data_IF_650356717945
#
_entry.id   IF_650356717945
#
_cell.length_a   1.000
_cell.length_b   1.000
_cell.length_c   1.000
_cell.angle_alpha   90.00
_cell.angle_beta   90.00
_cell.angle_gamma   90.00
#
_symmetry.space_group_name_H-M   'P 1'
#
loop_
_entity.id
_entity.type
_entity.pdbx_description
1 polymer ?
#
# COMPACT_ATOMS: atom_id res chain seq x y z
N UNK A 1 5.92 -3.52 3.26
CA UNK A 1 5.25 -2.62 3.09
C UNK A 1 4.29 -2.65 4.22
N UNK A 2 4.31 -1.20 5.18
CA UNK A 2 3.48 -1.37 6.01
C UNK A 2 2.30 0.00 6.02
N UNK A 3 1.20 -0.39 6.42
CA UNK A 3 0.00 1.21 6.36
C UNK A 3 -0.41 1.39 7.38
N UNK A 4 -0.14 2.37 7.98
CA UNK A 4 -0.87 3.15 9.35
C UNK A 4 -1.87 4.14 9.20
N UNK A 5 -2.81 3.63 9.97
CA UNK A 5 -4.34 4.35 9.18
C UNK A 5 -4.77 5.27 10.42
N UNK A 6 -4.01 4.87 11.71
CA UNK A 6 -4.25 5.58 13.11
C UNK A 6 -2.94 5.28 13.97
N UNK A 7 -3.21 6.16 14.75
CA UNK A 7 -1.89 6.07 15.60
C UNK A 7 -1.68 4.78 16.68
N UNK A 8 -2.69 4.17 16.76
CA UNK A 8 -2.77 3.33 17.83
C UNK A 8 -2.36 1.88 17.20
N UNK A 9 -1.93 1.70 15.15
CA UNK A 9 -1.68 1.27 14.37
C UNK A 9 -0.21 1.61 14.35
N UNK A 10 -0.03 2.79 14.60
CA UNK A 10 1.37 3.50 14.62
C UNK A 10 2.22 2.80 15.66
N UNK A 11 1.83 2.35 16.77
CA UNK A 11 2.73 1.77 18.28
C UNK A 11 3.91 0.62 17.80
N UNK A 12 3.85 -0.13 16.35
CA UNK A 12 4.45 -0.46 15.83
C UNK A 12 5.73 -0.03 15.50
N UNK A 13 6.19 1.24 15.14
CA UNK A 13 6.78 2.17 15.29
C UNK A 13 6.89 3.04 14.94
N UNK A 14 8.17 4.04 16.15
CA UNK A 14 8.58 4.84 16.68
C UNK A 14 8.55 5.62 15.90
N UNK A 15 8.88 5.96 14.61
CA UNK A 15 8.64 7.26 13.51
C UNK A 15 7.19 6.73 13.14
N UNK A 16 6.57 6.61 13.18
CA UNK A 16 5.12 6.64 13.02
C UNK A 16 4.28 7.34 14.14
N UNK A 17 4.64 6.89 15.40
CA UNK A 17 4.48 7.11 16.24
C UNK A 17 4.67 9.00 16.56
N UNK A 18 5.83 9.09 16.07
CA UNK A 18 6.31 10.34 15.92
C UNK A 18 5.50 11.72 14.56
N UNK A 19 5.57 11.11 13.81
CA UNK A 19 4.69 11.26 12.83
C UNK A 19 3.23 11.58 13.04
N UNK A 20 2.74 10.33 14.10
CA UNK A 20 1.02 11.04 14.02
C UNK A 20 0.77 12.15 15.25
N UNK A 21 2.00 12.03 15.85
CA UNK A 21 2.16 13.41 16.86
C UNK A 21 1.89 14.92 16.35
N UNK A 22 2.44 15.30 15.15
CA UNK A 22 2.21 15.84 14.30
C UNK A 22 0.75 16.45 13.93
N UNK A 23 -0.02 17.39 14.57
CA UNK A 23 -1.03 17.88 14.37
C UNK A 23 -1.80 17.75 12.73
N UNK A 24 -2.39 17.33 12.32
CA UNK A 24 -2.57 17.38 10.99
C UNK A 24 -2.26 15.79 10.10
N UNK A 25 -1.26 15.11 10.38
CA UNK A 25 -1.26 14.32 10.04
C UNK A 25 -2.58 12.80 10.42
N UNK A 26 -2.67 12.01 9.50
CA UNK A 26 -4.00 11.13 9.58
C UNK A 26 -3.50 9.60 9.04
N UNK A 27 -2.28 9.54 8.43
CA UNK A 27 -1.76 8.50 8.15
C UNK A 27 -0.26 8.40 7.39
N UNK A 28 -0.06 7.23 7.69
CA UNK A 28 1.62 7.06 7.50
C UNK A 28 1.56 5.75 6.69
N UNK A 29 2.13 5.78 5.80
CA UNK A 29 2.63 4.49 4.71
C UNK A 29 4.46 4.21 4.58
N UNK A 30 4.50 2.89 4.71
CA UNK A 30 6.03 2.95 4.72
C UNK A 30 6.04 1.78 3.09
N UNK A 31 6.86 2.29 2.26
CA UNK A 31 7.53 1.28 1.09
C UNK A 31 8.79 0.96 1.34
N UNK A 32 8.70 0.61 0.14
CA UNK A 32 10.46 -0.58 0.41
C UNK A 32 11.94 0.28 0.51
N UNK A 33 11.51 1.82 -0.19
CA UNK A 33 12.76 2.91 0.11
C UNK A 33 11.92 4.18 0.10
N UNK A 34 11.06 4.22 0.67
CA UNK A 34 10.35 5.48 0.67
C UNK A 34 8.76 5.69 2.14
N UNK A 35 8.22 6.67 2.44
CA UNK A 35 7.59 7.04 3.33
C UNK A 35 6.98 7.81 2.38
N UNK A 36 5.58 7.46 2.46
CA UNK A 36 3.98 8.92 2.12
C UNK A 36 3.58 8.60 3.91
N UNK A 37 2.93 10.42 3.81
CA UNK A 37 2.47 11.04 4.78
C UNK A 37 1.39 11.18 4.11
N UNK A 38 0.02 11.37 5.04
CA UNK A 38 -1.43 11.53 4.59
C UNK A 38 -1.53 12.53 5.83
N UNK A 39 -2.30 13.68 4.87
CA UNK A 39 -3.01 14.96 6.11
C UNK A 39 -4.28 15.00 5.77
N UNK A 40 -4.69 15.66 6.99
CA UNK A 40 -5.84 16.25 6.80
C UNK A 40 -6.68 17.11 5.81
N UNK A 41 -7.82 17.31 5.65
CA UNK A 41 -8.13 18.55 4.60
C UNK A 41 -7.83 20.04 5.07
N UNK A 42 -8.12 19.70 6.96
CA UNK A 42 -7.66 21.13 7.63
C UNK A 42 -6.53 21.67 7.62
N UNK A 43 -5.49 21.12 7.07
CA UNK A 43 -4.43 21.25 7.41
C UNK A 43 -3.71 21.66 6.02
N UNK A 44 -2.38 22.71 5.67
CA UNK A 44 -1.37 22.87 4.83
C UNK A 44 -0.40 22.01 5.03
N UNK A 45 0.30 21.38 3.63
CA UNK A 45 1.55 20.97 3.34
C UNK A 45 2.20 21.94 4.07
N UNK A 46 2.50 23.49 4.16
CA UNK A 46 3.38 24.63 4.05
C UNK A 46 3.80 24.27 5.72
N UNK A 47 2.82 24.27 6.69
CA UNK A 47 2.95 23.75 7.63
C UNK A 47 3.29 22.53 8.65
N UNK A 48 3.31 21.85 7.48
CA UNK A 48 3.21 19.77 8.43
C UNK A 48 4.66 19.52 6.99
N UNK A 49 5.34 20.19 6.32
CA UNK A 49 6.75 19.69 5.94
C UNK A 49 7.82 20.05 6.58
N UNK A 50 8.11 21.21 7.25
CA UNK A 50 8.86 20.76 8.36
C UNK A 50 9.50 20.24 9.64
N UNK A 51 7.97 20.24 10.14
CA UNK A 51 8.05 19.43 11.58
C UNK A 51 8.30 17.89 11.06
N UNK A 52 7.56 17.38 9.71
CA UNK A 52 7.54 15.78 9.49
C UNK A 52 9.10 15.90 9.18
N UNK A 53 9.82 16.83 7.99
CA UNK A 53 10.99 15.72 7.87
C UNK A 53 11.70 16.81 9.11
N UNK A 54 11.85 17.22 10.21
CA UNK A 54 12.62 17.11 11.34
C UNK A 54 12.46 15.75 11.65
N UNK A 55 11.45 15.17 11.99
CA UNK A 55 11.08 14.00 12.79
C UNK A 55 11.59 12.43 12.15
N UNK A 56 11.23 12.33 10.83
CA UNK A 56 12.36 11.81 10.02
C UNK A 56 13.94 12.02 9.95
N UNK A 57 14.57 13.16 10.16
CA UNK A 57 16.01 13.51 10.63
C UNK A 57 16.51 13.22 11.75
N UNK A 58 15.58 12.98 12.80
CA UNK A 58 16.32 13.17 13.84
C UNK A 58 15.98 11.48 14.28
N UNK A 59 15.18 10.84 14.27
CA UNK A 59 14.56 9.50 13.95
C UNK A 59 16.38 8.43 13.30
N UNK A 60 16.39 9.04 12.07
CA UNK A 60 16.94 8.19 11.06
C UNK A 60 19.10 8.55 11.82
N UNK A 61 19.18 9.78 12.31
CA UNK A 61 20.44 10.11 13.39
C UNK A 61 20.53 10.17 14.48
N UNK A 62 19.20 9.46 15.18
CA UNK A 62 19.26 8.63 16.34
C UNK A 62 19.86 7.35 16.20
N UNK A 63 19.65 6.70 15.20
CA UNK A 63 20.12 5.30 14.94
C UNK A 63 18.60 4.21 15.37
N UNK A 64 17.76 4.83 15.62
CA UNK A 64 16.45 3.91 16.31
C UNK A 64 15.86 2.94 15.02
N UNK A 65 15.74 1.94 15.22
CA UNK A 65 14.81 1.09 14.43
C UNK A 65 13.62 1.23 13.86
N UNK A 66 13.32 1.38 12.99
CA UNK A 66 11.61 1.55 12.28
C UNK A 66 10.73 0.88 12.81
N UNK A 67 10.82 -0.11 12.94
CA UNK A 67 10.19 -1.36 13.68
C UNK A 67 10.37 -1.49 14.96
N UNK A 68 9.52 -1.75 16.10
CA UNK A 68 10.07 -2.12 17.46
C UNK A 68 9.44 -3.85 17.55
N UNK A 69 10.09 -4.73 17.05
CA UNK A 69 10.41 -5.88 16.81
C UNK A 69 10.58 -6.35 15.60
N UNK A 70 11.19 -7.70 15.49
CA UNK A 70 11.81 -7.99 14.29
C UNK A 70 10.08 -8.85 13.35
N UNK A 71 8.96 -8.39 13.27
CA UNK A 71 7.74 -9.12 12.75
C UNK A 71 8.41 -8.55 11.30
N UNK A 72 8.76 -8.90 10.43
CA UNK A 72 8.68 -9.41 8.86
C UNK A 72 7.07 -9.59 8.81
N UNK A 73 6.16 -8.73 9.10
CA UNK A 73 4.94 -8.82 8.28
C UNK A 73 5.32 -8.08 7.28
N UNK A 74 5.99 -8.34 6.37
CA UNK A 74 6.22 -7.80 5.00
C UNK A 74 4.60 -7.91 4.43
N UNK A 75 4.51 -6.41 3.81
CA UNK A 75 3.29 -6.39 3.17
C UNK A 75 3.65 -7.16 1.57
N UNK A 76 3.35 -8.41 1.77
CA UNK A 76 3.32 -9.82 0.91
C UNK A 76 1.79 -9.56 0.25
N UNK A 77 2.04 -10.49 -1.27
CA UNK A 77 0.81 -10.62 -1.80
C UNK A 77 0.07 -11.89 -0.26
N UNK A 78 -1.41 -11.71 -0.42
CA UNK A 78 -1.97 -13.09 0.15
C UNK A 78 -1.17 -14.73 -0.25
N UNK A 79 -0.88 -15.38 0.79
CA UNK A 79 -0.65 -16.75 0.55
C UNK A 79 -1.80 -17.75 -0.02
N UNK A 80 -2.96 -17.65 0.44
CA UNK A 80 -4.17 -18.55 0.18
C UNK A 80 -3.61 -19.57 -1.06
N UNK A 81 -3.62 -20.73 -0.74
CA UNK A 81 -3.28 -21.83 -1.48
C UNK A 81 -4.13 -22.00 -2.82
N UNK A 82 -3.94 -21.64 -3.92
CA UNK A 82 -4.87 -21.92 -5.35
C UNK A 82 -4.31 -23.34 -5.69
N UNK A 83 -5.01 -24.41 -6.27
CA UNK A 83 -4.61 -25.74 -6.84
C UNK A 83 -4.63 -25.69 -8.32
N UNK A 84 -4.54 -26.13 -9.24
CA UNK A 84 -4.34 -26.93 -10.52
C UNK A 84 -4.75 -25.45 -11.49
N UNK A 85 -5.41 -24.99 -12.34
CA UNK A 85 -5.12 -24.27 -13.74
C UNK A 85 -5.24 -22.51 -13.17
N UNK A 86 -5.71 -22.64 -11.66
CA UNK A 86 -6.43 -21.61 -10.62
C UNK A 86 -4.90 -21.18 -10.02
N UNK A 87 -3.82 -21.92 -9.49
CA UNK A 87 -2.68 -21.29 -9.17
C UNK A 87 -1.72 -21.05 -10.40
N UNK A 88 -1.79 -21.08 -11.58
CA UNK A 88 -1.27 -20.84 -12.57
C UNK A 88 -1.46 -19.11 -12.77
N UNK A 89 -2.80 -18.85 -13.23
CA UNK A 89 -3.53 -18.04 -12.75
C UNK A 89 -3.08 -16.59 -12.16
N UNK A 90 -3.25 -17.24 -10.91
CA UNK A 90 -3.05 -16.48 -9.23
C UNK A 90 -1.59 -16.50 -9.81
N UNK A 91 -0.84 -17.00 -10.05
CA UNK A 91 0.50 -16.87 -10.04
C UNK A 91 1.37 -15.95 -11.35
N UNK A 92 0.70 -15.87 -12.26
CA UNK A 92 0.59 -14.77 -13.42
C UNK A 92 -0.01 -12.95 -12.38
N UNK A 93 -1.00 -13.14 -12.07
CA UNK A 93 -1.53 -12.06 -11.48
C UNK A 93 -0.61 -11.67 -10.60
N UNK A 94 -0.26 -12.20 -9.76
CA UNK A 94 1.14 -11.79 -8.74
C UNK A 94 2.25 -11.24 -9.70
N UNK A 95 2.63 -12.05 -10.79
CA UNK A 95 4.24 -11.38 -11.57
C UNK A 95 3.74 -10.34 -12.13
N UNK A 96 2.54 -10.26 -12.62
CA UNK A 96 1.94 -8.91 -13.43
C UNK A 96 2.19 -7.57 -12.36
N UNK A 97 2.00 -7.98 -10.81
CA UNK A 97 1.54 -7.14 -10.17
C UNK A 97 3.04 -6.28 -9.57
N UNK A 98 3.81 -7.33 -9.47
CA UNK A 98 5.08 -7.26 -8.99
C UNK A 98 6.07 -6.67 -9.67
N UNK A 99 6.19 -6.70 -11.25
CA UNK A 99 6.90 -6.42 -12.16
C UNK A 99 6.81 -5.50 -12.99
N UNK A 100 4.71 -5.16 -13.20
CA UNK A 100 4.43 -3.82 -13.39
C UNK A 100 3.65 -2.94 -13.07
N UNK A 101 3.21 -3.62 -12.30
CA UNK A 101 1.89 -2.77 -11.45
C UNK A 101 2.56 -1.61 -10.11
N UNK A 102 3.26 -2.67 -9.34
CA UNK A 102 3.63 -2.04 -8.18
C UNK A 102 4.95 -1.15 -8.27
N UNK A 103 5.48 -1.53 -9.56
CA UNK A 103 6.98 -0.31 -9.51
C UNK A 103 6.26 0.93 -10.15
N UNK A 104 4.98 1.00 -11.01
CA UNK A 104 4.48 2.12 -11.23
C UNK A 104 3.66 2.95 -10.01
N UNK A 105 2.97 2.09 -8.85
CA UNK A 105 2.27 2.91 -8.05
C UNK A 105 2.84 3.34 -7.10
N UNK A 106 4.32 2.50 -6.82
CA UNK A 106 5.25 2.95 -5.76
C UNK A 106 6.02 4.58 -6.09
N UNK A 107 5.45 4.80 -7.33
CA UNK A 107 6.15 6.12 -7.98
C UNK A 107 5.13 7.38 -7.33
N UNK A 108 3.83 6.98 -7.40
CA UNK A 108 3.09 7.89 -6.66
C UNK A 108 3.07 7.73 -4.92
N UNK A 109 3.56 7.07 -4.60
CA UNK A 109 3.49 6.76 -2.74
C UNK A 109 2.62 5.53 -2.54
N UNK A 110 2.57 5.08 -3.37
CA UNK A 110 1.70 3.71 -2.81
C UNK A 110 2.10 2.32 -2.99
N UNK A 111 0.82 1.27 -2.81
CA UNK A 111 1.22 0.12 -3.28
C UNK A 111 0.10 -0.57 -3.42
N UNK A 112 0.21 -2.00 -4.07
CA UNK A 112 -0.68 -2.91 -4.35
C UNK A 112 -0.85 -4.47 -4.24
N UNK A 113 -1.54 -5.18 -3.51
CA UNK A 113 -0.93 -6.63 -3.06
C UNK A 113 -2.52 -7.27 -3.64
N UNK A 114 -2.00 -8.30 -4.10
CA UNK A 114 -3.01 -9.38 -3.99
C UNK A 114 -3.87 -9.97 -3.10
N UNK A 115 -4.90 -10.13 -2.82
CA UNK A 115 -6.18 -10.87 -1.68
C UNK A 115 -6.25 -11.92 -2.24
N UNK A 116 -7.22 -12.25 -3.15
CA UNK A 116 -7.64 -13.31 -3.48
C UNK A 116 -8.24 -13.16 -5.10
N UNK A 117 -8.05 -13.89 -5.27
CA UNK A 117 -9.01 -14.50 -7.00
C UNK A 117 -10.31 -15.37 -6.84
N UNK A 118 -11.01 -14.76 -7.20
CA UNK A 118 -12.56 -15.81 -7.48
C UNK A 118 -12.61 -16.35 -8.48
N UNK A 119 -12.48 -17.88 -8.96
CA UNK A 119 -12.53 -18.59 -10.01
C UNK A 119 -13.84 -18.52 -10.40
N UNK A 120 -14.64 -18.46 -9.49
CA UNK A 120 -16.50 -18.51 -10.42
C UNK A 120 -17.02 -17.59 -11.17
N UNK A 121 -16.25 -16.29 -10.36
CA UNK A 121 -16.93 -15.00 -11.09
C UNK A 121 -15.51 -14.58 -11.77
N UNK A 122 -14.37 -14.79 -11.95
CA UNK A 122 -13.12 -14.08 -12.59
C UNK A 122 -12.95 -12.70 -12.08
N UNK A 123 -13.39 -12.43 -10.55
CA UNK A 123 -13.00 -11.25 -10.13
C UNK A 123 -11.43 -11.49 -9.18
N UNK A 124 -10.78 -10.68 -8.99
CA UNK A 124 -9.52 -9.99 -8.60
C UNK A 124 -9.69 -8.94 -7.29
N UNK A 125 -9.51 -9.88 -5.87
CA UNK A 125 -9.34 -8.73 -4.89
C UNK A 125 -7.80 -8.36 -4.85
N UNK A 126 -8.00 -7.05 -5.05
CA UNK A 126 -6.32 -6.35 -4.78
C UNK A 126 -6.58 -5.41 -3.66
N UNK A 127 -5.59 -5.37 -2.20
CA UNK A 127 -5.24 -4.33 -1.65
C UNK A 127 -4.83 -3.00 -1.46
N UNK A 128 -5.08 -2.24 -1.64
CA UNK A 128 -4.61 -0.99 -1.84
C UNK A 128 -4.23 0.05 -0.63
N UNK A 129 -2.82 0.16 -0.81
CA UNK A 129 -2.19 0.78 0.01
C UNK A 129 -1.36 2.04 0.15
N UNK A 130 -1.16 3.22 1.11
CA UNK A 130 -0.46 4.21 0.91
C UNK A 130 -1.58 5.40 0.58
N UNK A 131 -0.87 5.98 -1.03
CA UNK A 131 -1.44 7.25 -1.68
C UNK A 131 -2.81 6.30 -2.45
N UNK A 132 -2.75 5.26 -2.58
CA UNK A 132 -3.53 4.65 -3.77
C UNK A 132 -5.14 4.35 -3.10
N UNK A 133 -5.28 4.44 -1.35
CA UNK A 133 -6.10 4.23 -0.91
C UNK A 133 -7.35 5.28 -0.50
N UNK A 134 -6.34 6.53 -0.03
CA UNK A 134 -7.04 7.77 0.50
C UNK A 134 -7.88 8.71 -0.97
N UNK A 135 -7.95 8.18 -1.96
CA UNK A 135 -8.68 9.43 -2.87
C UNK A 135 -9.57 8.46 -3.90
N UNK A 136 -10.88 8.64 -3.54
CA UNK A 136 -11.40 8.22 -4.38
C UNK A 136 -11.50 8.30 -5.69
N UNK A 137 -11.10 9.29 -6.57
CA UNK A 137 -10.90 9.75 -7.87
C UNK A 137 -9.71 8.93 -8.29
N UNK A 138 -8.44 8.61 -7.70
CA UNK A 138 -7.53 8.06 -8.13
C UNK A 138 -7.13 6.67 -8.32
N UNK A 139 -7.90 6.15 -6.86
CA UNK A 139 -8.26 4.71 -6.94
C UNK A 139 -9.59 4.37 -8.00
N UNK A 140 -10.25 4.82 -8.28
CA UNK A 140 -11.02 4.63 -9.48
C UNK A 140 -10.65 4.47 -10.86
N UNK A 141 -9.13 5.53 -11.48
CA UNK A 141 -8.72 5.32 -12.51
C UNK A 141 -7.64 4.42 -11.86
N UNK A 142 -7.05 4.43 -10.90
CA UNK A 142 -5.85 3.21 -11.08
C UNK A 142 -6.81 1.89 -10.93
N UNK A 143 -7.86 1.45 -10.58
CA UNK A 143 -8.28 0.85 -10.06
C UNK A 143 -8.93 -0.36 -11.72
N UNK A 144 -9.13 0.73 -12.75
CA UNK A 144 -9.91 0.40 -14.28
C UNK A 144 -8.51 0.39 -14.93
N UNK A 145 -7.10 1.18 -14.71
CA UNK A 145 -5.55 0.86 -15.34
C UNK A 145 -5.46 -0.96 -14.58
N UNK A 146 -5.14 -1.11 -13.68
CA UNK A 146 -5.05 -2.25 -13.33
C UNK A 146 -5.88 -3.32 -13.82
N UNK A 147 -7.49 -3.33 -13.97
CA UNK A 147 -8.18 -3.74 -14.63
C UNK A 147 -7.88 -4.33 -16.11
N UNK A 148 -8.06 -3.41 -16.98
CA UNK A 148 -7.85 -3.43 -18.06
C UNK A 148 -6.58 -4.07 -18.67
N UNK A 149 -5.10 -4.07 -17.46
CA UNK A 149 -3.61 -4.16 -17.87
C UNK A 149 -3.91 -6.53 -17.44
N UNK A 150 -4.95 -6.48 -15.96
CA UNK A 150 -5.04 -7.85 -15.94
C UNK A 150 -5.71 -8.68 -16.86
N UNK A 151 -6.93 -7.91 -17.36
CA UNK A 151 -7.90 -8.55 -18.50
C UNK A 151 -7.26 -8.72 -19.90
N UNK A 152 -6.20 -8.11 -20.22
CA UNK A 152 -5.19 -8.11 -20.91
C UNK A 152 -4.21 -9.52 -21.33
N UNK A 153 -3.91 -9.34 -20.30
CA UNK A 153 -2.64 -10.32 -19.82
C UNK A 153 -3.66 -11.67 -19.48
N UNK A 154 -4.19 -11.76 -18.41
CA UNK A 154 -4.72 -12.85 -17.82
C UNK A 154 -6.20 -12.78 -18.23
N UNK A 155 -6.68 -13.35 -19.50
CA UNK A 155 -8.14 -13.45 -20.01
C UNK A 155 -9.42 -13.81 -19.20
N UNK A 156 -8.65 -14.54 -17.94
CA UNK A 156 -10.10 -14.98 -17.03
C UNK A 156 -10.25 -14.16 -15.87
N UNK A 157 -9.39 -13.23 -15.69
CA UNK A 157 -9.91 -12.00 -15.01
C UNK A 157 -11.02 -10.82 -15.98
N UNK A 158 -12.26 -11.45 -14.78
CA UNK A 158 -13.26 -10.51 -15.69
C UNK A 158 -13.65 -8.91 -14.53
N UNK A 159 -13.27 -9.16 -13.53
CA UNK A 159 -12.73 -7.00 -12.61
C UNK A 159 -12.26 -7.14 -11.58
N UNK A 160 -11.56 -6.32 -10.85
CA UNK A 160 -10.94 -6.20 -10.03
C UNK A 160 -11.82 -5.27 -8.79
N UNK A 161 -11.55 -5.93 -8.12
CA UNK A 161 -11.96 -5.18 -6.70
C UNK A 161 -11.50 -4.79 -6.00
N UNK A 162 -11.22 -4.09 -4.95
CA UNK A 162 -10.57 -3.50 -3.88
C UNK A 162 -11.18 -3.90 -2.24
N UNK A 163 -10.43 -4.45 -1.98
CA UNK A 163 -10.60 -4.52 -0.54
C UNK A 163 -9.64 -3.96 0.62
N UNK A 164 -10.80 -3.45 1.56
CA UNK A 164 -10.15 -2.38 2.80
C UNK A 164 -9.14 -3.17 3.53
#
# INVERSE_FOLDING_TARGET
TRDFRDAEAAAASTLAVELFSIEGVERVFFGPDFLTVGKTRAHDWSHLKAPILAAIMDHFTSGQPLFAGSDDAAGGHDDAVYEGETAQIVAEIKDLLDTRIRPAVAQDGGDILFNRFDEATGVVYLNMRGACSGCPSSSATLKAGVENMLKHYVPEVTAVEQTL
#
